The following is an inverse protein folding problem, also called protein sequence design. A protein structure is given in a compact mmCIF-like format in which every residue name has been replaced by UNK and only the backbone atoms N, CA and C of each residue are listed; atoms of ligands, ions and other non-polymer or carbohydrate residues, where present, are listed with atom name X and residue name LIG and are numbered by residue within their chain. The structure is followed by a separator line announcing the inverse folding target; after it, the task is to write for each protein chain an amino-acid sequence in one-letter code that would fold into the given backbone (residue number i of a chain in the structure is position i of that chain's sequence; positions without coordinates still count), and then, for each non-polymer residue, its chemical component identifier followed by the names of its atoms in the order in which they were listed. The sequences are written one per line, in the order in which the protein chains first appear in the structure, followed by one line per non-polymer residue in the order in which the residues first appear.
data_IF_276495000755
#
_entry.id   IF_276495000755
#
_cell.length_a   1.000
_cell.length_b   1.000
_cell.length_c   1.000
_cell.angle_alpha   90.00
_cell.angle_beta   90.00
_cell.angle_gamma   90.00
#
_symmetry.space_group_name_H-M   'P 1'
#
loop_
_entity.id
_entity.type
_entity.pdbx_description
1 polymer ?
#
# COMPACT_ATOMS: atom_id res chain seq x y z
N UNK A 1 23.16 -23.96 -4.07
CA UNK A 1 23.31 -22.92 -3.27
C UNK A 1 21.59 -22.40 -3.79
N UNK A 2 20.74 -22.76 -2.61
CA UNK A 2 19.29 -22.36 -3.16
C UNK A 2 19.28 -20.94 -3.40
N UNK A 3 18.73 -20.32 -3.85
CA UNK A 3 18.22 -19.53 -4.00
C UNK A 3 16.72 -19.33 -3.18
N UNK A 4 16.59 -18.79 -1.84
CA UNK A 4 15.31 -18.36 -1.41
C UNK A 4 15.31 -17.57 -1.88
N UNK A 5 14.23 -17.23 -1.93
CA UNK A 5 13.44 -16.13 -2.34
C UNK A 5 12.81 -15.68 -1.73
N UNK A 6 13.75 -14.21 -1.39
CA UNK A 6 13.25 -13.34 -0.67
C UNK A 6 11.69 -12.94 -0.40
N UNK A 7 10.84 -13.39 0.78
CA UNK A 7 9.37 -12.99 1.15
C UNK A 7 9.35 -11.11 0.86
N UNK A 8 8.58 -10.57 0.50
CA UNK A 8 8.75 -9.09 0.88
C UNK A 8 7.36 -9.21 1.48
N UNK A 9 6.84 -8.95 2.44
CA UNK A 9 5.90 -8.49 3.17
C UNK A 9 5.35 -6.88 3.48
N UNK A 10 4.68 -6.40 3.00
CA UNK A 10 4.30 -5.23 2.85
C UNK A 10 3.03 -4.94 3.87
N UNK A 11 3.56 -3.69 4.81
CA UNK A 11 2.10 -3.58 5.61
C UNK A 11 1.75 -2.54 5.69
N UNK A 12 0.68 -2.56 5.18
CA UNK A 12 0.24 -0.99 4.99
C UNK A 12 -0.65 -0.04 6.37
N UNK A 13 -0.59 0.48 6.86
CA UNK A 13 -1.08 1.43 7.65
C UNK A 13 -2.58 2.32 7.52
N UNK A 14 -3.08 2.18 8.22
CA UNK A 14 -4.79 2.85 8.55
C UNK A 14 -4.82 4.34 7.44
N UNK A 15 -4.31 5.30 7.39
CA UNK A 15 -4.13 6.56 6.88
C UNK A 15 -4.02 5.99 5.16
N UNK A 16 -2.46 5.38 4.99
CA UNK A 16 -2.48 4.89 3.85
C UNK A 16 -3.88 4.14 2.89
N UNK A 17 -4.24 3.19 3.70
CA UNK A 17 -5.87 2.16 3.11
C UNK A 17 -6.75 3.49 2.54
N UNK A 18 -6.65 4.29 3.54
CA UNK A 18 -7.66 5.35 3.29
C UNK A 18 -7.71 6.15 2.03
N UNK A 19 -6.39 6.98 2.01
CA UNK A 19 -6.15 7.48 0.84
C UNK A 19 -6.00 7.17 -0.11
N UNK A 20 -5.67 5.80 -0.33
CA UNK A 20 -5.48 4.86 -1.73
C UNK A 20 -7.38 4.73 -1.57
N UNK A 21 -7.90 4.84 -1.07
CA UNK A 21 -9.38 4.19 -1.31
C UNK A 21 -10.29 5.18 -1.98
N UNK A 22 -10.14 6.74 -1.56
CA UNK A 22 -10.13 8.34 -1.64
C UNK A 22 -9.96 8.12 -3.19
N UNK A 23 -8.41 8.25 -3.43
CA UNK A 23 -7.82 8.31 -4.83
C UNK A 23 -8.34 6.88 -5.64
N UNK A 24 -9.12 6.25 -5.92
CA UNK A 24 -9.52 5.02 -6.11
C UNK A 24 -8.24 3.93 -6.48
N UNK A 25 -7.17 4.24 -5.88
CA UNK A 25 -5.78 3.33 -6.02
C UNK A 25 -5.95 2.29 -5.37
N UNK A 26 -6.99 1.89 -4.55
CA UNK A 26 -7.32 0.41 -3.80
C UNK A 26 -6.88 -0.59 -4.84
N UNK A 27 -7.23 -1.07 -6.21
CA UNK A 27 -7.13 -1.89 -7.11
C UNK A 27 -5.54 -2.65 -6.91
N UNK A 28 -4.14 -1.48 -6.58
CA UNK A 28 -2.65 -1.51 -6.79
C UNK A 28 -2.79 -2.46 -5.47
N UNK A 29 -3.45 -2.84 -4.84
CA UNK A 29 -2.50 -3.80 -3.46
C UNK A 29 -3.11 -5.31 -3.99
N UNK A 30 -4.08 -5.56 -4.98
CA UNK A 30 -4.45 -6.57 -5.53
C UNK A 30 -3.60 -7.06 -6.40
N UNK A 31 -2.79 -5.98 -7.35
CA UNK A 31 -1.47 -6.27 -8.21
C UNK A 31 -0.16 -7.07 -7.67
N UNK A 32 -0.16 -6.14 -6.29
CA UNK A 32 0.93 -6.63 -5.41
C UNK A 32 1.10 -7.93 -5.00
N UNK A 33 0.31 -8.39 -4.78
CA UNK A 33 0.44 -9.95 -4.45
C UNK A 33 0.40 -10.76 -5.21
N UNK A 34 -0.17 -10.10 -7.16
CA UNK A 34 0.76 -11.33 -7.95
C UNK A 34 1.98 -11.28 -8.23
N UNK A 35 2.80 -10.61 -8.05
CA UNK A 35 4.15 -10.44 -7.89
C UNK A 35 4.65 -11.57 -7.28
N UNK A 36 5.66 -12.06 -7.50
CA UNK A 36 6.25 -13.56 -7.07
C UNK A 36 7.12 -12.80 -6.05
N UNK A 37 6.28 -13.58 -4.41
CA UNK A 37 7.19 -13.55 -3.39
C UNK A 37 6.23 -12.05 -2.56
N UNK A 38 5.60 -11.54 -2.89
CA UNK A 38 4.76 -10.50 -2.04
C UNK A 38 3.88 -10.41 -1.17
N UNK A 39 3.39 -10.22 -0.26
CA UNK A 39 2.02 -10.17 0.45
C UNK A 39 1.63 -8.80 1.09
N UNK A 40 0.65 -8.60 1.11
CA UNK A 40 0.08 -7.54 2.01
C UNK A 40 -0.83 -7.81 3.11
N UNK A 41 -0.27 -7.46 4.01
CA UNK A 41 -0.46 -7.57 5.53
C UNK A 41 -1.16 -6.28 6.38
N UNK A 42 -1.93 -6.63 7.21
CA UNK A 42 -2.14 -5.64 7.84
C UNK A 42 -2.71 -5.86 9.50
N UNK A 43 -2.47 -4.98 10.24
CA UNK A 43 -2.61 -5.92 11.50
C UNK A 43 -4.27 -5.26 12.18
N UNK A 44 -3.94 -6.42 13.30
CA UNK A 44 -5.98 -6.51 13.95
C UNK A 44 -6.10 -4.34 14.69
N UNK A 45 -5.00 -3.86 14.73
CA UNK A 45 -5.39 -2.27 15.19
C UNK A 45 -5.63 -1.64 13.53
N UNK A 46 -5.09 -1.68 12.71
CA UNK A 46 -5.45 -1.19 11.32
C UNK A 46 -6.98 -1.88 10.67
N UNK A 47 -6.74 -3.25 11.10
CA UNK A 47 -8.74 -3.57 10.39
C UNK A 47 -9.57 -2.59 11.47
N UNK A 48 -9.06 -2.54 13.08
CA UNK A 48 -10.38 -2.07 13.70
C UNK A 48 -10.50 -0.30 13.61
N UNK A 49 -9.55 0.18 13.20
CA UNK A 49 -9.53 1.94 12.70
C UNK A 49 -10.49 1.65 11.45
N UNK A 50 -9.74 1.04 10.16
CA UNK A 50 -10.48 0.87 8.92
C UNK A 50 -12.01 0.52 9.24
N UNK A 51 -12.98 0.13 10.79
CA UNK A 51 -13.85 -0.65 10.69
C UNK A 51 -14.64 1.12 11.41
N UNK A 52 -13.83 1.64 11.29
CA UNK A 52 -15.02 3.07 11.97
C UNK A 52 -15.78 3.71 11.15
N UNK A 53 -16.57 3.73 11.05
CA UNK A 53 -18.05 4.38 10.43
C UNK A 53 -17.46 5.95 9.62
N UNK A 54 -16.48 6.61 9.92
CA UNK A 54 -16.17 7.71 9.62
C UNK A 54 -15.25 7.81 8.38
N UNK A 55 -14.48 6.58 8.35
CA UNK A 55 -13.73 6.43 7.04
C UNK A 55 -14.82 5.21 6.00
N UNK A 56 -16.26 5.83 6.10
CA UNK A 56 -16.95 5.45 4.74
C UNK A 56 -16.62 3.72 4.09
N UNK A 57 -17.10 3.56 2.79
CA UNK A 57 -16.75 2.40 2.22
C UNK A 57 -15.29 1.85 2.28
N UNK A 58 -14.30 2.08 3.04
CA UNK A 58 -12.87 1.35 2.98
C UNK A 58 -13.26 0.02 3.74
N UNK A 59 -14.04 -0.17 4.93
CA UNK A 59 -14.16 -0.88 5.18
C UNK A 59 -14.46 -2.31 4.08
N UNK A 60 -15.37 -1.98 3.47
CA UNK A 60 -16.18 -2.99 2.74
C UNK A 60 -15.52 -3.45 1.97
N UNK A 61 -14.39 -2.55 1.11
CA UNK A 61 -13.46 -3.08 0.29
C UNK A 61 -11.88 -3.91 0.62
N UNK A 62 -11.40 -3.37 2.19
CA UNK A 62 -10.88 -3.93 2.82
C UNK A 62 -11.15 -5.60 3.21
N UNK A 63 -12.59 -5.50 3.13
CA UNK A 63 -12.87 -7.05 3.86
C UNK A 63 -13.20 -7.79 2.57
N UNK A 64 -13.58 -7.65 1.59
CA UNK A 64 -13.54 -8.26 0.27
C UNK A 64 -12.35 -8.75 -0.46
N UNK A 65 -11.24 -7.89 0.17
CA UNK A 65 -9.59 -8.30 -0.27
C UNK A 65 -9.24 -9.23 1.55
N UNK A 66 -9.73 -9.42 2.12
CA UNK A 66 -9.90 -10.28 2.99
C UNK A 66 -9.69 -11.46 2.73
N UNK A 67 -12.01 -12.00 2.95
CA UNK A 67 -12.06 -12.98 2.06
C UNK A 67 -11.90 -13.52 1.39
N UNK A 68 -10.99 -12.97 0.00
CA UNK A 68 -10.53 -13.35 -0.97
C UNK A 68 -9.00 -13.61 -0.87
N UNK A 69 -8.57 -13.53 0.25
CA UNK A 69 -7.32 -13.91 0.43
C UNK A 69 -5.99 -12.63 0.06
N UNK A 70 -6.96 -11.73 -0.63
CA UNK A 70 -5.43 -10.46 -1.04
C UNK A 70 -4.91 -9.84 0.15
N UNK A 71 -5.59 -10.16 1.21
CA UNK A 71 -5.10 -9.10 2.34
C UNK A 71 -4.92 -10.10 3.77
N UNK A 72 -4.28 -10.17 4.44
CA UNK A 72 -3.80 -11.20 5.47
C UNK A 72 -3.65 -10.41 6.75
N UNK A 73 -4.67 -10.70 8.12
CA UNK A 73 -4.76 -9.89 9.44
C UNK A 73 -3.67 -10.58 9.41
N UNK A 74 -2.77 -9.93 10.21
CA UNK A 74 -1.40 -10.93 10.97
C UNK A 74 -1.69 -10.93 12.10
N UNK A 75 -1.27 -12.05 12.97
CA UNK A 75 -1.46 -11.92 14.73
C UNK A 75 0.11 -11.26 15.15
N UNK A 76 -0.12 -10.26 16.14
CA UNK A 76 1.22 -9.28 16.22
C UNK A 76 1.63 -10.49 17.45
N UNK A 77 3.23 -10.87 17.96
CA UNK A 77 3.69 -11.45 18.61
C UNK A 77 3.21 -10.76 20.00
N UNK A 78 3.03 -11.67 20.74
CA UNK A 78 2.77 -11.28 22.26
C UNK A 78 1.47 -10.57 22.81
N UNK A 79 0.67 -10.32 21.72
CA UNK A 79 -0.94 -9.66 21.57
C UNK A 79 -1.57 -10.48 21.68
N UNK A 80 -2.72 -10.18 22.22
CA UNK A 80 -3.91 -11.30 22.50
C UNK A 80 -5.19 -10.90 21.94
N UNK A 81 -5.58 -11.55 20.49
CA UNK A 81 -6.47 -10.35 19.58
C UNK A 81 -7.58 -10.55 20.00
N UNK A 82 -7.71 -10.74 21.59
CA UNK A 82 -9.14 -10.35 21.79
C UNK A 82 -9.55 -9.37 23.03
N UNK A 83 -8.02 -9.08 23.23
CA UNK A 83 -7.69 -7.57 23.59
C UNK A 83 -7.65 -6.08 22.87
N UNK A 84 -7.48 -4.92 24.00
CA UNK A 84 -7.91 -3.57 23.20
C UNK A 84 -5.72 -3.85 22.95
N UNK A 85 -4.98 -3.33 21.91
CA UNK A 85 -3.70 -3.38 21.76
C UNK A 85 -3.01 -2.52 22.64
N UNK A 86 -1.70 -3.76 22.95
CA UNK A 86 -0.78 -2.75 24.06
C UNK A 86 -0.59 -1.50 22.95
N UNK A 87 -0.55 -1.58 22.44
CA UNK A 87 -0.22 -0.21 21.29
C UNK A 87 -1.30 0.86 21.12
N UNK A 88 -0.88 1.95 21.44
CA UNK A 88 -1.56 3.29 21.28
C UNK A 88 -2.20 3.66 19.96
N UNK A 89 -1.01 3.32 18.46
CA UNK A 89 -0.78 3.63 17.85
C UNK A 89 -0.97 2.47 16.98
N UNK A 90 -1.54 2.30 15.29
CA UNK A 90 -1.14 1.22 14.34
C UNK A 90 -0.03 0.83 13.89
N UNK A 91 0.96 2.12 13.56
CA UNK A 91 1.78 2.50 13.13
C UNK A 91 3.01 1.15 13.96
N UNK A 92 3.26 1.66 15.54
CA UNK A 92 3.55 0.78 16.57
C UNK A 92 3.67 -0.89 16.37
N UNK A 93 2.24 -0.95 16.22
CA UNK A 93 1.78 -2.33 15.91
C UNK A 93 2.36 -3.09 15.07
N UNK A 94 2.55 -2.78 13.64
CA UNK A 94 3.87 -2.53 12.36
C UNK A 94 4.64 -3.14 12.76
N UNK A 95 5.37 -1.69 13.26
CA UNK A 95 6.88 -1.75 13.48
C UNK A 95 7.36 -3.18 14.39
N UNK A 96 6.11 -3.58 15.58
CA UNK A 96 6.14 -4.78 16.53
C UNK A 96 6.37 -6.00 15.47
N UNK A 97 5.59 -6.39 14.49
CA UNK A 97 5.36 -7.28 13.89
C UNK A 97 6.86 -7.39 13.01
N UNK A 98 7.35 -6.43 12.23
CA UNK A 98 8.56 -6.60 11.82
C UNK A 98 9.75 -6.80 12.63
N UNK A 99 9.90 -6.57 13.94
CA UNK A 99 11.23 -6.78 14.74
C UNK A 99 10.39 -8.09 15.43
N UNK A 100 9.08 -8.79 15.78
CA UNK A 100 9.16 -10.09 16.39
C UNK A 100 9.04 -11.29 15.24
N UNK A 101 8.36 -11.08 14.44
CA UNK A 101 8.12 -12.03 13.49
C UNK A 101 9.41 -11.95 11.92
N UNK A 102 8.97 -10.69 11.03
CA UNK A 102 8.80 -11.19 9.36
C UNK A 102 10.35 -10.93 9.60
N UNK A 103 11.12 -9.79 10.52
CA UNK A 103 12.35 -9.48 9.99
C UNK A 103 12.48 -8.35 9.13
N UNK A 104 13.51 -7.91 9.38
CA UNK A 104 13.66 -6.42 8.61
C UNK A 104 13.72 -6.71 6.67
N UNK A 105 14.61 -7.29 6.78
CA UNK A 105 14.11 -8.17 4.85
C UNK A 105 13.02 -7.81 4.37
N UNK A 106 12.11 -8.79 4.83
CA UNK A 106 11.52 -9.34 4.60
C UNK A 106 10.22 -8.25 4.79
N UNK A 107 9.84 -7.66 6.08
CA UNK A 107 9.11 -6.51 6.27
C UNK A 107 9.55 -5.27 5.61
N UNK A 108 8.34 -4.50 4.93
CA UNK A 108 8.21 -3.20 4.12
C UNK A 108 6.95 -2.39 5.07
N UNK A 109 7.39 -1.31 5.79
CA UNK A 109 6.00 -0.85 6.32
C UNK A 109 5.78 0.70 5.35
N UNK A 110 4.42 0.86 5.15
CA UNK A 110 4.08 1.85 4.48
C UNK A 110 3.19 2.69 5.00
N UNK A 111 3.52 4.09 5.78
CA UNK A 111 3.00 4.95 6.59
C UNK A 111 3.73 6.29 6.10
N UNK A 112 2.35 7.71 6.01
CA UNK A 112 2.48 8.49 6.55
C UNK A 112 3.18 9.32 7.80
N UNK A 113 2.83 8.83 8.80
CA UNK A 113 3.40 9.32 9.93
C UNK A 113 4.94 9.50 10.40
N UNK A 114 5.31 10.29 10.61
CA UNK A 114 6.72 11.10 10.35
C UNK A 114 6.95 10.04 11.87
N UNK A 115 6.37 10.36 12.64
CA UNK A 115 7.45 9.68 13.81
C UNK A 115 7.53 8.11 14.43
N UNK A 116 6.74 7.02 13.12
CA UNK A 116 6.47 6.01 12.25
C UNK A 116 7.66 5.86 11.51
N UNK A 117 8.15 6.71 10.73
CA UNK A 117 9.15 6.91 9.58
C UNK A 117 10.37 6.88 10.01
N UNK A 118 10.79 7.79 11.41
CA UNK A 118 11.94 8.28 12.13
C UNK A 118 11.99 6.83 12.89
N UNK A 119 11.54 6.32 13.21
CA UNK A 119 11.20 5.31 14.15
C UNK A 119 11.93 3.88 13.27
N UNK A 120 11.12 3.62 12.16
CA UNK A 120 11.58 2.72 11.26
C UNK A 120 13.49 2.84 10.90
N UNK A 121 13.61 4.31 10.28
CA UNK A 121 14.93 4.10 9.80
C UNK A 121 16.05 3.84 11.58
N UNK A 122 15.70 4.75 12.57
CA UNK A 122 16.40 4.27 13.55
C UNK A 122 16.59 3.00 13.58
N UNK A 123 15.97 1.89 13.46
CA UNK A 123 16.01 0.43 13.66
C UNK A 123 16.38 -0.05 12.22
N UNK A 124 16.37 0.35 10.83
CA UNK A 124 16.94 0.02 10.00
C UNK A 124 15.61 -1.10 9.04
N UNK A 125 14.64 -0.56 9.52
CA UNK A 125 13.49 -1.43 8.82
C UNK A 125 12.92 -0.13 7.99
N UNK A 126 12.64 -1.05 6.37
CA UNK A 126 12.47 -0.48 5.13
C UNK A 126 10.98 0.05 5.26
N UNK A 127 10.80 1.67 5.05
CA UNK A 127 9.73 2.07 5.05
C UNK A 127 9.38 3.08 3.58
N UNK A 128 8.11 3.38 3.28
CA UNK A 128 7.94 4.13 2.46
C UNK A 128 6.69 5.19 2.63
N UNK A 129 6.34 6.17 2.62
CA UNK A 129 5.86 7.47 2.32
C UNK A 129 5.07 7.08 1.54
N UNK A 130 3.69 7.77 0.97
CA UNK A 130 2.42 7.33 0.24
C UNK A 130 3.26 7.72 -1.37
N UNK A 131 3.80 8.86 -1.46
CA UNK A 131 4.69 9.30 -2.37
C UNK A 131 5.72 7.86 -2.87
N UNK A 132 6.65 7.46 -2.07
CA UNK A 132 7.41 6.57 -2.06
C UNK A 132 6.59 5.21 -2.73
N UNK A 133 5.48 5.39 -2.02
CA UNK A 133 4.86 3.57 -2.48
C UNK A 133 4.50 3.78 -3.64
N UNK A 134 3.62 4.93 -4.08
CA UNK A 134 3.53 5.43 -5.86
C UNK A 134 4.98 4.86 -6.81
N UNK A 135 6.03 5.35 -6.27
CA UNK A 135 7.14 5.14 -6.98
C UNK A 135 7.31 3.37 -6.79
N UNK A 136 7.58 3.10 -5.95
CA UNK A 136 7.84 1.64 -5.99
C UNK A 136 7.07 0.88 -7.19
N UNK A 137 5.51 1.27 -6.85
CA UNK A 137 4.23 0.75 -7.55
C UNK A 137 4.56 0.58 -9.33
N UNK A 138 5.28 1.81 -9.55
CA UNK A 138 5.94 2.23 -11.00
C UNK A 138 6.98 1.04 -10.89
N UNK A 139 7.95 1.14 -9.94
CA UNK A 139 9.09 0.48 -9.96
C UNK A 139 9.00 -1.35 -10.68
N UNK A 140 7.58 -1.67 -9.57
CA UNK A 140 7.16 -3.19 -9.97
C UNK A 140 6.27 -3.15 -11.19
N UNK A 141 6.24 -2.41 -12.00
CA UNK A 141 4.99 -2.34 -13.11
C UNK A 141 3.43 -3.10 -12.72
N UNK A 142 3.38 -2.28 -11.22
CA UNK A 142 2.12 -2.12 -10.73
C UNK A 142 1.03 -1.55 -11.12
N UNK A 143 2.16 -0.23 -11.89
CA UNK A 143 1.01 0.75 -11.44
C UNK A 143 1.77 1.87 -12.86
N UNK A 144 1.22 1.83 -14.07
CA UNK A 144 1.21 3.10 -14.63
C UNK A 144 1.55 4.35 -14.43
N UNK A 145 3.07 5.15 -15.10
CA UNK A 145 3.43 6.47 -14.55
C UNK A 145 1.85 7.27 -14.54
N UNK A 146 1.61 7.45 -16.12
CA UNK A 146 0.40 8.13 -15.48
C UNK A 146 -0.36 8.29 -14.60
N UNK A 147 -1.03 6.78 -14.35
CA UNK A 147 -1.54 6.56 -13.21
C UNK A 147 -0.94 7.04 -12.02
N UNK A 148 -0.03 6.78 -11.83
CA UNK A 148 0.64 7.18 -10.66
C UNK A 148 0.94 9.12 -10.39
N UNK A 149 1.08 9.60 -11.34
CA UNK A 149 0.75 11.09 -11.61
C UNK A 149 -0.92 11.67 -11.22
N UNK A 150 -1.62 10.84 -11.52
CA UNK A 150 -2.98 11.00 -11.50
C UNK A 150 -3.46 11.42 -10.10
N UNK A 151 -2.56 9.78 -9.54
CA UNK A 151 -3.02 9.25 -8.30
C UNK A 151 -2.13 10.30 -7.23
N UNK A 152 -1.13 11.08 -7.87
CA UNK A 152 -0.39 12.20 -6.79
C UNK A 152 -1.33 12.90 -6.82
N UNK A 153 -1.87 13.60 -7.65
CA UNK A 153 -2.75 14.77 -7.84
C UNK A 153 -4.06 14.59 -7.08
N UNK A 154 -4.57 13.43 -7.16
CA UNK A 154 -5.90 13.29 -6.58
C UNK A 154 -5.78 12.98 -5.13
N UNK A 155 -4.55 12.93 -4.40
CA UNK A 155 -4.27 12.77 -3.47
C UNK A 155 -4.07 14.35 -2.73
N UNK A 156 -3.16 14.69 -3.55
CA UNK A 156 -3.09 16.12 -3.02
C UNK A 156 -4.47 17.00 -2.71
N UNK A 157 -5.26 17.42 -4.29
CA UNK A 157 -6.21 17.44 -3.84
C UNK A 157 -7.31 16.61 -2.91
N UNK A 158 -6.96 15.58 -2.20
CA UNK A 158 -8.03 15.24 -1.00
C UNK A 158 -7.23 15.85 -0.27
N UNK A 159 -6.37 16.87 0.12
CA UNK A 159 -5.80 17.08 1.21
C UNK A 159 -4.69 16.70 1.69
N UNK A 160 -4.00 15.18 1.09
CA UNK A 160 -2.87 15.13 1.77
C UNK A 160 -1.95 15.87 1.13
N UNK A 161 -0.95 16.35 2.41
CA UNK A 161 0.20 16.69 2.19
C UNK A 161 1.71 16.05 1.96
N UNK A 162 1.61 15.62 0.72
CA UNK A 162 3.18 14.73 0.38
C UNK A 162 4.12 15.75 0.27
N UNK A 163 5.27 15.28 1.29
CA UNK A 163 6.63 15.95 1.86
C UNK A 163 7.42 16.12 -0.09
N UNK A 164 7.36 15.19 -0.85
CA UNK A 164 8.00 15.50 -2.52
C UNK A 164 6.85 16.69 -3.12
N UNK A 165 7.54 17.50 -3.65
CA UNK A 165 6.67 18.48 -4.84
C UNK A 165 6.16 17.48 -6.04
N UNK A 166 5.65 18.04 -6.53
CA UNK A 166 4.92 17.70 -7.95
C UNK A 166 5.81 17.23 -8.96
N UNK A 167 6.59 18.17 -9.09
CA UNK A 167 7.79 17.87 -10.37
C UNK A 167 8.99 17.26 -9.71
N UNK A 168 9.15 17.15 -8.74
CA UNK A 168 10.28 16.09 -7.78
C UNK A 168 9.66 14.62 -8.03
N UNK A 169 8.40 14.31 -7.82
CA UNK A 169 7.60 13.14 -8.02
C UNK A 169 7.67 12.36 -9.77
N UNK A 170 7.33 13.63 -10.31
CA UNK A 170 7.63 13.11 -11.91
C UNK A 170 8.75 13.05 -12.19
N UNK A 171 9.73 13.90 -11.84
CA UNK A 171 11.11 13.46 -11.98
C UNK A 171 11.89 12.04 -12.04
N UNK A 172 11.10 11.49 -10.55
CA UNK A 172 11.72 10.57 -9.95
C UNK A 172 10.52 8.98 -11.18
N UNK A 173 9.51 9.02 -11.12
CA UNK A 173 9.11 8.10 -11.72
C UNK A 173 9.75 7.81 -13.47
N UNK A 174 9.84 8.83 -13.84
CA UNK A 174 10.19 9.43 -15.20
C UNK A 174 11.66 8.36 -15.36
N UNK A 175 12.01 7.71 -14.23
CA UNK A 175 13.40 6.95 -14.00
C UNK A 175 13.11 5.21 -14.06
N UNK A 176 12.02 5.37 -13.41
CA UNK A 176 11.20 4.05 -13.23
C UNK A 176 10.93 3.05 -14.65
N UNK A 177 10.98 1.17 -14.61
CA UNK A 177 11.17 0.91 -15.97
C UNK A 177 9.59 1.39 -16.58
N UNK A 178 10.35 1.33 -17.92
CA UNK A 178 8.26 1.76 -18.46
C UNK A 178 7.60 0.28 -18.59
N UNK A 179 6.19 0.27 -18.74
CA UNK A 179 5.75 -0.55 -18.25
C UNK A 179 5.38 -1.79 -19.39
N UNK A 180 6.10 -2.81 -19.01
CA UNK A 180 5.72 -4.12 -19.66
C UNK A 180 4.61 -4.41 -20.12
N UNK A 181 4.10 -3.94 -21.66
CA UNK A 181 2.68 -4.47 -22.20
C UNK A 181 2.49 -5.57 -21.85
N UNK A 182 1.79 -6.18 -20.72
CA UNK A 182 1.08 -7.10 -20.20
C UNK A 182 -0.03 -7.09 -19.26
N UNK A 183 -1.04 -7.04 -20.38
CA UNK A 183 -2.14 -7.20 -19.87
C UNK A 183 -3.12 -5.65 -19.45
N UNK A 184 -3.24 -4.72 -20.62
CA UNK A 184 -4.95 -4.22 -20.74
C UNK A 184 -5.72 -4.91 -21.39
N UNK A 185 -6.26 -5.63 -20.79
CA UNK A 185 -7.24 -6.51 -20.82
C UNK A 185 -8.89 -5.56 -20.88
N UNK A 186 -9.88 -4.94 -22.07
CA UNK A 186 -10.72 -4.08 -21.97
C UNK A 186 -10.25 -2.68 -22.58
N UNK A 187 -10.61 -2.45 -23.86
CA UNK A 187 -11.83 -3.35 -24.80
C UNK A 187 -12.54 -1.82 -25.20
N UNK A 188 -12.09 -1.01 -26.69
CA UNK A 188 -12.44 -0.14 -27.58
C UNK A 188 -13.92 0.40 -26.87
N UNK A 189 -14.16 1.28 -26.69
CA UNK A 189 -14.84 2.22 -26.77
C UNK A 189 -15.54 2.46 -27.98
N UNK A 190 -16.00 1.18 -28.58
CA UNK A 190 -16.78 1.48 -30.05
C UNK A 190 -17.55 2.89 -30.09
N UNK A 191 -16.62 4.14 -30.83
CA UNK A 191 -17.64 5.42 -31.24
C UNK A 191 -18.72 4.86 -32.59
N UNK A 192 -20.02 4.65 -32.09
CA UNK A 192 -21.07 4.00 -33.25
C UNK A 192 -21.76 5.49 -33.74
N UNK A 193 -20.78 6.56 -34.07
CA UNK A 193 -21.29 7.63 -35.41
C UNK A 193 -21.27 7.20 -36.67
N UNK A 194 -22.51 6.83 -36.87
CA UNK A 194 -23.03 6.58 -38.43
C UNK A 194 -24.08 5.88 -38.74
N UNK A 195 -25.68 6.68 -38.98
CA UNK A 195 -26.13 7.26 -39.64
C UNK A 195 -26.06 7.23 -40.77
N UNK A 196 -27.16 6.67 -41.31
CA UNK A 196 -28.02 6.17 -42.69
C UNK A 196 -29.11 5.43 -42.17
#
# INVERSE_FOLDING_TARGET
MSMRSLIIVMLIDTNIWIHLYEAGLTWVIREIVKLPGHEVWITGCVRRELDKPEHGGVHARTDGMLDDGTVVTAAVPGQDPSKPSAYKKAEYELIALVEGLLGKESGLIVTNDDRALDKCNAKGIRSLDMAKFLIWCCEQCVLGRADAVDGFDDLTKGGLVLKTSRQEFIDEISRSPAPSRRGRAGGDRGDGSRGS
#
